data_IF_450088108317
#
_entry.id   IF_450088108317
#
_cell.length_a   1.000
_cell.length_b   1.000
_cell.length_c   1.000
_cell.angle_alpha   90.00
_cell.angle_beta   90.00
_cell.angle_gamma   90.00
#
_symmetry.space_group_name_H-M   'P 1'
#
loop_
_entity.id
_entity.type
_entity.pdbx_description
1 polymer ?
#
# COMPACT_ATOMS: atom_id res chain seq x y z
N UNK A 1 6.99 -13.90 13.20
CA UNK A 1 6.82 -12.73 12.92
C UNK A 1 5.26 -12.06 13.91
N UNK A 2 5.54 -11.04 13.94
CA UNK A 2 4.30 -10.32 14.90
C UNK A 2 3.53 -9.80 13.76
N UNK A 3 2.26 -10.05 13.43
CA UNK A 3 1.42 -9.10 12.14
C UNK A 3 1.16 -8.21 12.97
N UNK A 4 0.96 -7.63 14.13
CA UNK A 4 0.40 -6.55 14.90
C UNK A 4 0.92 -5.72 14.17
N UNK A 5 2.56 -5.72 14.18
CA UNK A 5 3.63 -4.85 13.68
C UNK A 5 3.91 -4.22 12.33
N UNK A 6 3.01 -4.94 11.65
CA UNK A 6 3.20 -4.60 10.21
C UNK A 6 1.61 -3.79 9.77
N UNK A 7 1.50 -2.87 9.01
CA UNK A 7 0.45 -2.39 8.51
C UNK A 7 0.54 -2.27 7.09
N UNK A 8 -0.54 -2.36 6.33
CA UNK A 8 -0.61 -2.32 5.36
C UNK A 8 -1.73 -1.69 4.93
N UNK A 9 -1.23 -0.27 4.29
CA UNK A 9 -2.20 0.75 3.72
C UNK A 9 -2.57 0.93 2.27
N UNK A 10 -3.89 0.86 2.02
CA UNK A 10 -4.44 0.67 0.86
C UNK A 10 -5.27 1.86 0.62
N UNK A 11 -4.67 2.65 -0.03
CA UNK A 11 -5.81 3.73 -0.75
C UNK A 11 -6.49 3.35 -1.69
N UNK A 12 -7.92 3.55 -1.52
CA UNK A 12 -8.68 3.02 -2.25
C UNK A 12 -9.87 4.65 -3.13
N UNK A 13 -10.62 4.13 -4.08
CA UNK A 13 -11.47 5.46 -4.65
C UNK A 13 -12.11 4.79 -5.53
N UNK A 14 -13.57 4.49 -4.98
CA UNK A 14 -14.15 3.86 -6.42
C UNK A 14 -13.89 2.13 -6.21
N UNK A 15 -13.19 1.88 -5.34
CA UNK A 15 -12.73 0.31 -5.57
C UNK A 15 -13.94 -1.21 -5.36
N UNK A 16 -14.90 -0.78 -5.25
CA UNK A 16 -15.96 -1.86 -4.31
C UNK A 16 -15.69 -3.18 -5.06
N UNK A 17 -15.47 -3.39 -6.14
CA UNK A 17 -15.10 -4.21 -6.85
C UNK A 17 -13.87 -5.38 -6.79
N UNK A 18 -13.03 -5.02 -5.92
CA UNK A 18 -11.64 -5.88 -5.97
C UNK A 18 -11.35 -5.12 -4.33
N UNK A 19 -11.77 -4.51 -3.72
CA UNK A 19 -11.02 -4.13 -2.06
C UNK A 19 -11.35 -5.28 -1.19
N UNK A 20 -12.38 -5.82 -1.64
CA UNK A 20 -12.63 -6.64 -0.52
C UNK A 20 -11.31 -8.31 -0.60
N UNK A 21 -11.48 -8.51 -1.54
CA UNK A 21 -10.32 -9.36 -2.47
C UNK A 21 -8.67 -8.95 -1.91
N UNK A 22 -8.48 -8.13 -1.96
CA UNK A 22 -7.27 -7.24 -1.58
C UNK A 22 -6.64 -7.83 -0.30
N UNK A 23 -8.06 -6.61 0.36
CA UNK A 23 -8.30 -6.60 1.97
C UNK A 23 -7.77 -8.50 2.61
N UNK A 24 -8.91 -9.62 2.41
CA UNK A 24 -8.32 -10.81 2.42
C UNK A 24 -7.30 -11.32 2.61
N UNK A 25 -6.40 -11.05 0.87
CA UNK A 25 -5.34 -11.76 0.52
C UNK A 25 -4.43 -10.85 1.30
N UNK A 26 -4.20 -9.76 2.02
CA UNK A 26 -3.59 -8.80 2.89
C UNK A 26 -3.33 -9.21 4.06
N UNK A 27 -4.17 -9.89 4.58
CA UNK A 27 -5.05 -10.03 6.12
C UNK A 27 -3.57 -11.12 7.24
N UNK A 28 -3.31 -12.12 6.20
CA UNK A 28 -2.32 -13.22 6.42
C UNK A 28 -0.88 -12.37 6.65
N UNK A 29 -0.94 -11.27 6.13
CA UNK A 29 0.72 -10.77 6.35
C UNK A 29 0.95 -9.19 7.40
N UNK A 30 -0.68 -9.04 7.55
CA UNK A 30 -0.34 -7.69 8.24
C UNK A 30 -1.84 -6.71 9.27
N UNK A 31 -2.15 -5.98 9.32
CA UNK A 31 -2.99 -4.94 9.61
C UNK A 31 -3.92 -4.62 7.80
N UNK A 32 -4.86 -4.84 7.66
CA UNK A 32 -5.23 -3.91 6.44
C UNK A 32 -5.39 -2.35 6.87
N UNK A 33 -4.66 -1.37 6.33
CA UNK A 33 -5.50 -0.44 6.68
C UNK A 33 -5.68 0.29 5.31
N UNK A 34 -7.71 0.09 5.00
CA UNK A 34 -8.26 0.90 4.01
C UNK A 34 -8.05 2.39 4.04
N UNK A 35 -7.95 3.46 3.34
CA UNK A 35 -7.95 4.76 2.86
C UNK A 35 -8.87 5.01 2.07
N UNK A 36 -10.05 5.52 2.37
CA UNK A 36 -11.23 5.19 1.51
C UNK A 36 -11.43 6.84 1.17
N UNK A 37 -10.85 7.21 -0.34
CA UNK A 37 -10.56 8.80 -0.36
C UNK A 37 -11.80 9.47 -1.02
N UNK A 38 -12.82 9.18 0.03
CA UNK A 38 -14.27 10.00 -0.63
C UNK A 38 -14.84 9.22 -1.70
N UNK A 39 -15.03 7.90 -1.71
CA UNK A 39 -15.84 6.71 -2.35
C UNK A 39 -17.11 7.15 -3.09
N UNK A 40 -17.74 6.76 -3.92
CA UNK A 40 -19.31 7.05 -3.67
C UNK A 40 -20.37 5.49 -4.00
N UNK A 41 -19.10 4.66 -4.14
CA UNK A 41 -19.45 3.17 -4.41
C UNK A 41 -19.55 3.02 -2.73
N UNK A 42 -19.56 1.16 -2.96
CA UNK A 42 -19.13 0.74 -1.34
C UNK A 42 -17.93 -0.05 -1.05
N UNK A 43 -17.40 0.89 -1.50
CA UNK A 43 -16.27 0.45 -1.20
C UNK A 43 -15.67 0.73 0.73
N UNK A 44 -16.16 1.36 1.08
CA UNK A 44 -16.09 0.89 3.10
C UNK A 44 -16.81 -0.35 3.21
N UNK A 45 -17.97 -0.52 2.67
CA UNK A 45 -18.74 -1.58 2.75
C UNK A 45 -17.71 -2.56 2.96
N UNK A 46 -17.20 -2.51 1.30
CA UNK A 46 -16.45 -4.36 1.46
C UNK A 46 -15.38 -4.19 2.17
N UNK A 47 -14.34 -3.15 2.16
CA UNK A 47 -13.50 -3.22 3.29
C UNK A 47 -13.69 -3.19 4.44
N UNK A 48 -14.63 -2.70 5.18
CA UNK A 48 -15.13 -3.27 6.66
C UNK A 48 -15.41 -4.63 6.41
N UNK A 49 -16.13 -5.47 5.70
CA UNK A 49 -17.04 -6.55 5.27
C UNK A 49 -15.82 -7.78 5.20
N UNK A 50 -14.90 -7.23 5.24
CA UNK A 50 -13.49 -7.99 4.28
C UNK A 50 -12.33 -7.75 5.83
N UNK A 51 -13.16 -7.35 6.59
CA UNK A 51 -11.69 -7.11 8.32
C UNK A 51 -10.68 -5.82 7.80
N UNK A 52 -11.10 -4.89 7.30
CA UNK A 52 -9.96 -4.15 6.99
C UNK A 52 -10.17 -2.98 8.50
N UNK A 53 -9.40 -1.90 9.20
CA UNK A 53 -9.12 -0.95 9.53
C UNK A 53 -9.34 0.25 8.72
N UNK A 54 -10.63 0.72 8.70
CA UNK A 54 -11.32 2.19 7.16
C UNK A 54 -11.20 3.34 8.10
N UNK A 55 -9.95 4.36 7.55
CA UNK A 55 -10.35 5.63 7.47
C UNK A 55 -11.06 6.43 6.56
N UNK A 56 -11.95 7.03 6.82
CA UNK A 56 -12.79 7.63 5.60
C UNK A 56 -12.47 8.98 5.66
N UNK A 57 -12.37 10.03 3.79
CA UNK A 57 -12.49 10.94 3.87
C UNK A 57 -13.51 11.12 3.39
N UNK A 58 -14.08 12.66 3.84
CA UNK A 58 -15.50 13.14 3.18
C UNK A 58 -15.67 13.64 1.82
N UNK A 59 -14.24 13.62 1.55
CA UNK A 59 -14.44 13.90 -0.12
C UNK A 59 -12.60 13.55 -0.49
N UNK A 60 -12.62 13.40 -1.64
CA UNK A 60 -11.43 13.19 -2.61
C UNK A 60 -10.44 14.36 -2.28
N UNK A 61 -9.43 13.69 -1.82
CA UNK A 61 -8.29 14.59 -1.43
C UNK A 61 -7.12 14.25 -2.00
N UNK A 62 -6.93 12.89 -2.62
CA UNK A 62 -5.94 12.47 -3.59
C UNK A 62 -5.48 11.34 -3.00
N UNK A 63 -4.47 10.83 -3.55
CA UNK A 63 -3.39 10.05 -3.16
C UNK A 63 -2.50 9.60 -2.14
N UNK A 64 -1.65 11.10 -2.08
CA UNK A 64 -0.71 11.90 -1.43
C UNK A 64 -1.86 11.67 0.07
N UNK A 65 -3.11 12.27 0.11
CA UNK A 65 -3.52 12.46 1.49
C UNK A 65 -4.05 10.84 2.31
N UNK A 66 -4.05 10.36 0.84
CA UNK A 66 -4.75 9.19 1.75
C UNK A 66 -3.81 7.86 1.99
N UNK A 67 -2.30 8.08 1.79
CA UNK A 67 -1.01 7.75 2.38
C UNK A 67 -0.82 8.18 3.51
N UNK A 68 -0.93 9.69 3.63
CA UNK A 68 -0.23 10.27 4.60
C UNK A 68 -1.46 9.87 6.40
N UNK A 69 -2.77 9.79 5.34
CA UNK A 69 -4.13 9.10 6.35
C UNK A 69 -3.83 7.79 6.85
N UNK A 70 -3.56 6.89 6.18
CA UNK A 70 -2.87 5.89 6.70
C UNK A 70 -1.84 5.32 7.55
N UNK A 71 -0.48 6.42 6.86
CA UNK A 71 0.74 6.16 7.79
C UNK A 71 0.57 6.55 9.10
N UNK A 72 -0.13 7.38 9.33
CA UNK A 72 -1.18 8.41 10.62
C UNK A 72 -1.83 7.55 11.49
N UNK A 73 -2.29 6.41 10.57
CA UNK A 73 -3.05 5.45 11.64
C UNK A 73 -2.28 4.16 11.67
N UNK A 74 -1.51 3.90 11.18
CA UNK A 74 -0.65 3.02 11.18
C UNK A 74 -0.02 3.49 12.66
N UNK A 75 0.67 4.62 12.63
CA UNK A 75 1.48 5.59 13.88
C UNK A 75 0.61 5.10 15.19
N UNK A 76 -0.84 5.13 15.48
CA UNK A 76 -2.08 4.97 16.07
C UNK A 76 -1.86 3.54 16.56
N UNK A 77 -1.97 3.00 15.74
CA UNK A 77 -1.74 1.57 16.14
C UNK A 77 -0.28 1.35 16.58
N UNK A 78 0.85 1.64 16.42
CA UNK A 78 2.26 1.21 17.11
C UNK A 78 2.33 0.13 16.08
N UNK A 79 2.76 0.30 14.79
CA UNK A 79 2.95 -0.08 13.98
C UNK A 79 4.49 0.14 13.43
N UNK A 80 5.51 -0.92 13.45
CA UNK A 80 6.58 -0.86 12.91
C UNK A 80 7.13 -0.90 11.11
N UNK A 81 6.18 -1.29 10.73
CA UNK A 81 6.31 -1.68 9.05
C UNK A 81 5.21 -1.10 8.68
N UNK A 82 5.41 -0.33 7.55
CA UNK A 82 4.33 0.28 6.76
C UNK A 82 4.53 -0.65 4.96
N UNK A 83 3.78 -0.82 4.52
CA UNK A 83 3.78 -1.70 2.64
C UNK A 83 2.65 -0.85 2.64
N UNK A 84 2.72 -0.09 1.67
CA UNK A 84 1.52 0.67 0.39
C UNK A 84 1.64 -0.27 -0.20
N UNK A 85 -0.08 -0.32 -0.70
CA UNK A 85 -0.62 -1.48 -1.73
C UNK A 85 -1.40 -0.84 -2.32
N UNK A 86 -1.43 -0.97 -4.06
CA UNK A 86 -3.02 -0.37 -4.34
C UNK A 86 -4.15 -1.04 -4.13
N UNK A 87 -5.49 -0.68 -4.66
CA UNK A 87 -6.62 -1.41 -4.15
C UNK A 87 -7.10 -2.30 -5.76
N UNK A 88 -6.40 -1.90 -6.86
CA UNK A 88 -6.69 -2.60 -8.35
C UNK A 88 -6.90 -4.22 -8.15
N UNK A 89 -5.82 -4.85 -7.29
CA UNK A 89 -5.79 -5.92 -7.15
C UNK A 89 -4.55 -6.22 -8.38
N UNK A 90 -3.92 -5.64 -8.88
CA UNK A 90 -2.83 -5.85 -9.82
C UNK A 90 -1.50 -6.31 -8.94
N UNK A 91 -0.95 -5.88 -7.47
CA UNK A 91 -0.18 -6.53 -7.04
C UNK A 91 -0.23 -7.91 -6.11
N UNK A 92 0.26 -9.09 -6.64
CA UNK A 92 0.48 -10.30 -6.14
C UNK A 92 1.32 -10.15 -4.61
N UNK A 93 0.11 -10.99 -3.57
CA UNK A 93 0.24 -10.60 -1.88
C UNK A 93 1.32 -11.49 -2.05
N UNK A 94 1.96 -12.18 -2.63
CA UNK A 94 2.66 -13.43 -2.47
C UNK A 94 4.26 -12.81 -1.97
N UNK A 95 4.29 -11.53 -2.40
CA UNK A 95 5.40 -10.48 -2.36
C UNK A 95 6.03 -10.04 -1.30
N UNK A 96 4.84 -9.96 -0.34
CA UNK A 96 4.82 -8.95 0.85
C UNK A 96 5.45 -9.94 1.77
N UNK A 97 5.65 -11.00 1.99
CA UNK A 97 6.75 -11.48 3.12
C UNK A 97 8.27 -11.23 2.71
N UNK A 98 8.63 -11.19 1.58
CA UNK A 98 9.67 -10.97 0.87
C UNK A 98 10.00 -9.30 1.24
N UNK A 99 9.33 -8.77 1.23
CA UNK A 99 9.18 -7.11 1.37
C UNK A 99 9.35 -6.96 2.93
N UNK A 100 8.57 -7.95 3.43
CA UNK A 100 8.93 -7.96 4.90
C UNK A 100 10.09 -8.16 5.78
N UNK A 101 10.82 -9.45 5.39
CA UNK A 101 12.03 -10.01 5.41
C UNK A 101 13.14 -8.58 5.04
N UNK A 102 13.40 -8.38 3.93
CA UNK A 102 14.05 -7.17 3.71
C UNK A 102 14.00 -5.68 5.23
N UNK A 103 12.64 -5.40 5.39
CA UNK A 103 12.84 -4.35 6.45
C UNK A 103 13.29 -5.08 7.44
N UNK A 104 13.01 -6.33 8.13
CA UNK A 104 12.89 -6.96 9.14
C UNK A 104 14.86 -7.11 9.37
N UNK A 105 15.29 -7.24 8.56
CA UNK A 105 16.79 -7.35 8.19
C UNK A 105 17.81 -6.08 8.12
N UNK A 106 16.99 -5.04 8.67
CA UNK A 106 17.24 -3.41 8.82
C UNK A 106 17.08 -2.46 7.34
N UNK A 107 16.50 -2.71 6.37
CA UNK A 107 15.96 -1.85 5.20
C UNK A 107 14.80 -0.87 5.87
N UNK A 108 15.24 0.48 5.35
CA UNK A 108 14.41 1.68 6.02
C UNK A 108 13.56 1.98 4.68
N UNK A 109 13.66 1.30 3.55
CA UNK A 109 12.81 1.58 2.59
C UNK A 109 12.91 0.34 1.36
N UNK A 110 11.89 -0.55 1.03
CA UNK A 110 11.60 -1.46 0.20
C UNK A 110 10.91 -1.24 -0.40
N UNK A 111 11.59 -0.98 -2.37
CA UNK A 111 10.71 -0.89 -3.49
C UNK A 111 10.51 -1.86 -4.39
N UNK A 112 9.30 -1.88 -4.23
CA UNK A 112 8.48 -3.25 -5.50
C UNK A 112 8.82 -2.57 -6.64
N UNK A 113 9.17 -3.59 -7.81
CA UNK A 113 9.39 -3.73 -9.27
C UNK A 113 8.84 -4.50 -10.09
N UNK A 114 7.44 -3.75 -10.96
CA UNK A 114 7.00 -3.99 -11.56
C UNK A 114 7.47 -5.12 -12.50
N UNK A 115 7.42 -5.76 -13.22
CA UNK A 115 7.80 -6.27 -14.42
C UNK A 115 7.36 -6.32 -15.76
N UNK A 116 6.39 -5.24 -15.84
CA UNK A 116 5.77 -4.60 -17.01
C UNK A 116 5.82 -3.61 -16.89
N UNK A 117 6.45 -2.59 -17.55
CA UNK A 117 6.21 -0.95 -17.54
C UNK A 117 4.90 -0.37 -19.07
N UNK A 118 3.57 -0.40 -18.49
CA UNK A 118 2.23 -0.09 -19.68
C UNK A 118 2.90 1.17 -20.70
N UNK A 119 3.71 2.55 -19.62
CA UNK A 119 3.46 3.69 -20.29
C UNK A 119 4.87 3.91 -20.76
N UNK A 120 4.96 4.72 -21.70
CA UNK A 120 6.05 5.70 -22.01
C UNK A 120 6.74 6.63 -21.33
N UNK A 121 6.06 7.16 -20.66
CA UNK A 121 6.44 8.58 -19.39
C UNK A 121 7.11 7.44 -18.17
N UNK A 122 6.93 6.14 -17.77
CA UNK A 122 7.27 5.42 -16.63
C UNK A 122 8.86 5.16 -17.33
N UNK A 123 8.89 4.83 -18.63
CA UNK A 123 10.37 4.61 -18.47
C UNK A 123 11.37 6.20 -18.53
N UNK A 124 10.89 6.95 -18.96
CA UNK A 124 11.59 8.09 -18.15
C UNK A 124 11.57 8.41 -17.10
N UNK A 125 10.82 8.29 -16.48
CA UNK A 125 10.62 8.48 -14.79
C UNK A 125 11.74 7.18 -14.10
N UNK A 126 11.57 5.55 -14.47
CA UNK A 126 12.63 5.19 -14.48
C UNK A 126 14.17 5.44 -14.65
N UNK A 127 14.46 5.96 -15.91
CA UNK A 127 15.43 6.25 -16.25
C UNK A 127 16.04 6.84 -15.57
N UNK A 128 15.44 8.52 -15.03
CA UNK A 128 15.22 9.09 -13.86
C UNK A 128 15.87 8.57 -12.72
N UNK A 129 14.32 7.70 -12.39
CA UNK A 129 14.82 7.22 -10.82
C UNK A 129 16.31 6.43 -10.68
N UNK A 130 16.60 5.73 -11.70
CA UNK A 130 18.38 4.96 -11.51
C UNK A 130 18.95 5.71 -12.05
N UNK A 131 19.18 6.75 -12.66
CA UNK A 131 20.01 7.60 -12.66
C UNK A 131 20.90 8.31 -11.62
N UNK A 132 19.48 8.68 -11.14
CA UNK A 132 19.47 9.96 -9.64
C UNK A 132 19.55 8.99 -8.23
N UNK A 133 19.07 8.60 -8.07
CA UNK A 133 18.64 7.61 -6.67
C UNK A 133 19.07 5.55 -6.64
N UNK A 134 18.81 5.15 -8.06
CA UNK A 134 19.12 4.04 -8.30
C UNK A 134 17.71 3.32 -8.07
N UNK A 135 16.84 3.45 -7.93
CA UNK A 135 15.40 3.04 -8.11
C UNK A 135 15.05 2.78 -9.36
N UNK A 136 14.62 1.48 -9.40
CA UNK A 136 14.45 0.97 -11.01
C UNK A 136 12.63 1.58 -11.46
N UNK A 137 11.85 1.19 -10.37
CA UNK A 137 10.35 1.72 -10.52
C UNK A 137 9.70 2.67 -9.29
N UNK A 138 10.52 4.29 -9.66
CA UNK A 138 9.94 4.72 -8.50
C UNK A 138 8.02 5.32 -8.63
N UNK A 139 7.48 4.65 -9.57
CA UNK A 139 6.07 5.07 -9.93
C UNK A 139 5.17 3.26 -9.30
N UNK A 140 6.00 2.55 -8.96
CA UNK A 140 5.62 1.47 -8.22
C UNK A 140 4.87 2.01 -6.80
N UNK A 141 3.05 1.18 -7.08
CA UNK A 141 2.83 1.47 -5.38
C UNK A 141 3.15 0.61 -4.54
N UNK A 142 3.68 -0.34 -4.99
CA UNK A 142 4.01 -1.10 -3.73
C UNK A 142 5.44 -0.93 -2.83
N UNK A 143 5.36 -0.44 -1.93
CA UNK A 143 6.74 0.28 -1.26
C UNK A 143 6.49 -0.60 0.08
N UNK A 144 7.71 -0.55 1.15
CA UNK A 144 7.31 -0.95 2.41
C UNK A 144 8.08 0.27 3.05
N UNK A 145 8.35 0.36 3.94
CA UNK A 145 9.05 1.10 5.28
C UNK A 145 9.07 1.22 6.29
N UNK A 146 10.13 1.42 7.46
CA UNK A 146 10.74 1.17 8.60
C UNK A 146 10.20 2.65 9.52
N UNK A 147 9.27 2.23 10.37
CA UNK A 147 9.03 3.50 11.47
C UNK A 147 10.06 3.68 12.58
N UNK A 148 10.57 5.19 11.95
CA UNK A 148 11.39 5.51 13.23
C UNK A 148 11.14 5.55 14.74
#
# INVERSE_FOLDING_TARGET
MDRSRVAIVIPAYNEAETIGEVVTATMAFGLPIVVDDGSSDETTAEAEAAGAIVVLHSVNAGYDSALNSGFAKAAELSCVYIITMDADGQHDPDILPRVIEHLERGADLVVGVRDRRQRVAEHLFAWLGRWRWGIQDPLCGLKGYRMA
#
